data_IF_206636568846
#
_entry.id   IF_206636568846
#
_cell.length_a   1.000
_cell.length_b   1.000
_cell.length_c   1.000
_cell.angle_alpha   90.00
_cell.angle_beta   90.00
_cell.angle_gamma   90.00
#
_symmetry.space_group_name_H-M   'P 1'
#
loop_
_entity.id
_entity.type
_entity.pdbx_description
1 polymer ?
#
# COMPACT_ATOMS: atom_id res chain seq x y z
N UNK A 1 -13.59 -22.95 -16.19
CA UNK A 1 -13.88 -21.85 -17.52
C UNK A 1 -13.48 -22.40 -18.87
N UNK A 2 -13.86 -22.89 -20.20
CA UNK A 2 -13.77 -23.45 -21.33
C UNK A 2 -12.57 -22.50 -22.26
N UNK A 3 -13.16 -20.46 -21.53
CA UNK A 3 -12.20 -19.59 -22.05
C UNK A 3 -11.51 -19.15 -21.45
N UNK A 4 -10.64 -19.87 -20.58
CA UNK A 4 -9.31 -19.48 -19.29
C UNK A 4 -8.74 -20.59 -19.32
N UNK A 5 -7.55 -20.24 -19.49
CA UNK A 5 -6.06 -21.41 -18.87
C UNK A 5 -5.24 -21.06 -18.28
N UNK A 6 -5.74 -21.58 -16.80
CA UNK A 6 -4.64 -21.15 -15.71
C UNK A 6 -3.32 -22.01 -15.40
N UNK A 7 -2.22 -21.24 -15.62
CA UNK A 7 -0.82 -22.03 -15.21
C UNK A 7 -0.18 -21.21 -13.55
N UNK A 8 0.19 -21.82 -12.85
CA UNK A 8 1.05 -21.91 -11.70
C UNK A 8 2.30 -21.56 -11.70
N UNK A 9 3.08 -22.32 -12.94
CA UNK A 9 4.36 -21.52 -13.04
C UNK A 9 4.68 -21.58 -14.83
N UNK A 10 4.92 -20.55 -14.81
CA UNK A 10 4.32 -19.16 -14.37
C UNK A 10 3.45 -18.85 -14.04
N UNK A 11 2.78 -18.00 -12.84
CA UNK A 11 1.68 -17.75 -12.70
C UNK A 11 0.71 -16.99 -13.14
N UNK A 12 -0.03 -17.33 -14.24
CA UNK A 12 -0.43 -16.71 -15.58
C UNK A 12 -1.67 -17.22 -15.79
N UNK A 13 -2.69 -15.91 -16.15
CA UNK A 13 -3.96 -16.38 -16.91
C UNK A 13 -4.07 -15.96 -18.21
N UNK A 14 -4.51 -16.93 -19.15
CA UNK A 14 -4.58 -16.69 -20.47
C UNK A 14 -5.92 -16.53 -21.05
N UNK A 15 -6.75 -16.01 -21.87
CA UNK A 15 -8.01 -15.96 -22.30
C UNK A 15 -7.54 -16.66 -23.65
N UNK A 16 -7.98 -17.76 -23.94
CA UNK A 16 -7.94 -18.73 -25.56
C UNK A 16 -8.57 -17.95 -26.21
N UNK A 17 -9.70 -17.41 -26.36
CA UNK A 17 -10.28 -17.10 -27.71
C UNK A 17 -9.08 -15.61 -28.29
N UNK A 18 -8.63 -14.96 -27.64
CA UNK A 18 -8.01 -14.39 -28.16
C UNK A 18 -5.87 -13.77 -27.47
N UNK A 19 -5.91 -15.22 -27.03
CA UNK A 19 -4.43 -15.14 -26.26
C UNK A 19 -3.92 -14.20 -26.17
N UNK A 20 -4.60 -13.43 -25.45
CA UNK A 20 -4.79 -12.36 -23.82
C UNK A 20 -3.95 -13.08 -22.56
N UNK A 21 -3.24 -12.57 -22.40
CA UNK A 21 -2.74 -13.05 -20.42
C UNK A 21 -2.69 -11.29 -19.66
N UNK A 22 -2.70 -12.58 -18.56
CA UNK A 22 -2.49 -11.63 -17.42
C UNK A 22 -1.60 -12.62 -16.78
N UNK A 23 -0.49 -11.30 -16.48
CA UNK A 23 0.85 -12.02 -15.81
C UNK A 23 0.98 -11.44 -14.17
N UNK A 24 0.99 -12.43 -13.15
CA UNK A 24 1.64 -11.90 -11.89
C UNK A 24 2.79 -12.35 -11.41
N UNK A 25 3.13 -11.18 -10.81
CA UNK A 25 4.52 -11.35 -10.60
C UNK A 25 5.07 -10.24 -8.89
N UNK A 26 5.73 -11.07 -8.50
CA UNK A 26 6.36 -10.53 -7.50
C UNK A 26 7.19 -9.37 -7.47
N UNK A 27 7.48 -8.62 -6.41
CA UNK A 27 7.96 -7.22 -6.86
C UNK A 27 8.99 -7.61 -5.97
N UNK A 28 9.81 -8.68 -4.99
CA UNK A 28 10.78 -8.92 -5.07
C UNK A 28 11.88 -9.29 -5.87
N UNK A 29 11.30 -9.73 -7.71
CA UNK A 29 12.55 -9.81 -8.83
C UNK A 29 11.86 -8.59 -9.31
N UNK A 30 12.75 -7.59 -8.89
CA UNK A 30 12.55 -6.49 -10.13
C UNK A 30 12.93 -6.91 -11.94
N UNK A 31 13.84 -7.64 -11.67
CA UNK A 31 14.56 -8.54 -12.88
C UNK A 31 13.18 -9.34 -13.90
N UNK A 32 12.44 -9.86 -13.03
CA UNK A 32 11.73 -10.92 -13.65
C UNK A 32 10.35 -10.20 -14.39
N UNK A 33 10.24 -8.88 -13.98
CA UNK A 33 9.16 -7.73 -13.96
C UNK A 33 10.17 -7.05 -15.15
N UNK A 34 11.14 -6.46 -15.48
CA UNK A 34 11.86 -6.13 -16.81
C UNK A 34 11.97 -7.12 -17.95
N UNK A 35 11.60 -8.48 -17.36
CA UNK A 35 11.65 -9.63 -18.72
C UNK A 35 10.41 -10.23 -19.26
N UNK A 36 8.95 -9.65 -18.95
CA UNK A 36 7.81 -9.85 -19.23
C UNK A 36 7.49 -9.22 -20.65
N UNK A 37 8.14 -10.17 -21.72
CA UNK A 37 7.64 -9.61 -23.24
C UNK A 37 6.57 -10.14 -23.60
N UNK A 38 5.15 -9.74 -24.03
CA UNK A 38 4.08 -10.45 -24.63
C UNK A 38 4.70 -11.09 -25.84
N UNK A 39 3.96 -12.29 -26.11
CA UNK A 39 3.98 -12.62 -28.14
C UNK A 39 3.87 -11.54 -28.50
N UNK A 40 2.67 -11.37 -28.48
CA UNK A 40 1.97 -9.64 -29.26
C UNK A 40 1.65 -8.79 -28.29
N UNK A 41 0.95 -7.54 -29.33
CA UNK A 41 0.47 -6.97 -28.29
C UNK A 41 1.46 -5.72 -27.35
N UNK A 42 0.99 -5.44 -26.15
CA UNK A 42 1.81 -4.45 -25.78
C UNK A 42 1.00 -4.92 -23.78
N UNK A 43 1.66 -4.17 -22.54
CA UNK A 43 1.11 -4.65 -21.44
C UNK A 43 0.50 -2.90 -21.51
N UNK A 44 -0.94 -3.11 -21.64
CA UNK A 44 -1.66 -2.23 -21.80
C UNK A 44 -2.51 -1.77 -20.06
N UNK A 45 -2.31 -2.47 -19.06
CA UNK A 45 -2.73 -2.68 -17.98
C UNK A 45 -1.87 -3.02 -16.90
N UNK A 46 -1.56 -1.99 -15.72
CA UNK A 46 -0.73 -3.00 -14.99
C UNK A 46 -1.05 -2.12 -13.49
N UNK A 47 -1.52 -2.83 -12.82
CA UNK A 47 -2.11 -3.11 -11.24
C UNK A 47 -0.66 -3.49 -9.87
N UNK A 48 -0.88 -2.55 -9.71
CA UNK A 48 0.02 -2.48 -8.17
C UNK A 48 -1.06 -2.79 -6.64
N UNK A 49 -0.65 -4.61 -6.35
CA UNK A 49 -1.84 -4.42 -5.52
C UNK A 49 -0.43 -4.29 -4.18
N UNK A 50 -1.18 -3.71 -2.95
CA UNK A 50 -0.66 -3.84 -1.55
C UNK A 50 0.53 -2.70 -2.03
N UNK A 51 0.27 -1.62 -2.86
CA UNK A 51 1.31 -0.50 -3.09
C UNK A 51 2.24 -0.22 -1.90
N UNK A 52 1.80 -0.08 -0.72
CA UNK A 52 2.84 0.23 0.39
C UNK A 52 3.51 -1.04 1.04
N UNK A 53 3.36 -2.16 0.37
CA UNK A 53 4.26 -3.22 0.57
C UNK A 53 5.90 -2.66 0.02
N UNK A 54 5.61 -2.26 -1.27
CA UNK A 54 7.14 -1.99 -2.19
C UNK A 54 7.94 -1.10 -1.11
N UNK A 55 9.18 -0.94 -1.62
CA UNK A 55 10.15 -0.44 -1.00
C UNK A 55 10.07 0.99 -1.03
N UNK A 56 9.69 1.50 -2.33
CA UNK A 56 9.18 2.92 -2.35
C UNK A 56 8.52 3.48 -3.76
N UNK A 57 8.45 4.61 -4.30
CA UNK A 57 8.33 5.19 -5.13
C UNK A 57 8.90 5.09 -6.58
N UNK A 58 10.44 4.95 -6.09
CA UNK A 58 11.51 4.68 -7.03
C UNK A 58 10.99 2.93 -7.77
N UNK A 59 10.78 2.34 -6.81
CA UNK A 59 11.10 0.86 -7.72
C UNK A 59 9.55 0.82 -8.15
N UNK A 60 8.11 1.64 -7.72
CA UNK A 60 7.05 1.59 -8.49
C UNK A 60 7.30 2.05 -10.20
N UNK A 61 8.27 3.13 -10.33
CA UNK A 61 8.69 3.96 -11.66
C UNK A 61 9.25 3.37 -12.20
N UNK A 62 10.30 2.16 -11.96
CA UNK A 62 10.71 1.42 -12.68
C UNK A 62 9.95 0.43 -13.19
N UNK A 63 9.14 -0.05 -12.24
CA UNK A 63 8.93 -1.16 -13.12
C UNK A 63 7.50 -0.66 -14.20
N UNK A 64 6.65 0.54 -13.94
CA UNK A 64 5.83 1.11 -14.82
C UNK A 64 6.59 1.72 -16.15
N UNK A 65 8.14 2.11 -16.15
CA UNK A 65 9.20 2.29 -17.32
C UNK A 65 9.50 0.95 -18.08
N UNK A 66 9.29 0.00 -17.18
CA UNK A 66 9.69 -1.32 -17.85
C UNK A 66 8.78 -2.03 -18.47
N UNK A 67 7.40 -1.68 -18.00
CA UNK A 67 6.51 -2.59 -18.32
C UNK A 67 5.48 -1.80 -19.68
N UNK A 68 5.53 -0.78 -19.68
CA UNK A 68 4.45 0.17 -20.43
C UNK A 68 5.70 0.80 -21.74
N UNK A 69 5.55 -0.62 -22.81
CA UNK A 69 6.14 0.01 -24.24
C UNK A 69 5.39 -0.62 -24.84
N UNK A 70 5.35 0.27 -26.16
CA UNK A 70 4.80 0.06 -27.58
C UNK A 70 3.65 -0.39 -27.73
N UNK A 71 2.75 0.61 -27.15
CA UNK A 71 1.63 1.08 -27.04
C UNK A 71 1.22 2.32 -26.96
N UNK A 72 -0.43 2.59 -27.61
CA UNK A 72 -0.49 4.23 -27.48
C UNK A 72 -1.21 4.67 -25.87
N UNK A 73 -1.65 3.95 -25.75
CA UNK A 73 -2.38 3.89 -24.20
C UNK A 73 -2.42 2.99 -23.11
N UNK A 74 -2.06 3.45 -22.10
CA UNK A 74 -1.88 2.02 -21.09
C UNK A 74 -2.63 2.42 -19.51
N UNK A 75 -2.98 1.68 -18.64
CA UNK A 75 -3.77 2.32 -17.42
C UNK A 75 -3.17 1.64 -16.11
N UNK A 76 -2.60 2.28 -15.41
CA UNK A 76 -2.27 2.11 -13.96
C UNK A 76 -3.09 2.48 -12.52
N UNK A 77 -3.10 0.83 -12.21
CA UNK A 77 -4.14 0.87 -10.88
C UNK A 77 -3.10 1.00 -9.95
N UNK A 78 -3.12 1.37 -8.66
CA UNK A 78 -2.31 1.59 -7.79
C UNK A 78 -3.47 0.85 -6.47
N UNK A 79 -3.52 0.15 -5.62
CA UNK A 79 -4.40 -0.28 -4.31
C UNK A 79 -3.80 -0.46 -3.50
N UNK A 80 -3.92 0.22 -2.06
CA UNK A 80 -3.60 -0.44 -1.00
C UNK A 80 -4.36 -0.11 0.45
N UNK A 81 -4.23 -0.78 1.40
CA UNK A 81 -5.02 -0.31 2.79
C UNK A 81 -3.82 0.74 3.16
N UNK A 82 -4.34 1.73 3.47
CA UNK A 82 -3.53 2.93 4.35
C UNK A 82 -2.62 2.83 5.96
N UNK A 83 -1.30 2.99 5.88
CA UNK A 83 -0.75 2.13 6.78
C UNK A 83 -1.02 3.20 7.28
N UNK A 84 -0.80 2.81 8.91
CA UNK A 84 -1.34 3.73 10.23
C UNK A 84 -0.11 4.70 10.32
N UNK A 85 0.67 4.95 10.05
CA UNK A 85 1.69 5.83 10.02
C UNK A 85 2.16 6.57 9.06
N UNK A 86 1.44 7.88 9.21
CA UNK A 86 1.42 9.27 8.22
C UNK A 86 2.87 9.15 7.37
N UNK A 87 4.26 8.78 8.33
CA UNK A 87 5.47 8.97 7.75
C UNK A 87 5.51 7.18 6.31
N UNK A 88 4.35 6.66 6.56
CA UNK A 88 4.83 5.89 5.40
C UNK A 88 4.89 6.50 4.05
N UNK A 89 5.77 5.62 2.97
CA UNK A 89 5.75 6.61 1.60
C UNK A 89 4.53 6.61 0.71
N UNK A 90 3.70 5.66 1.24
CA UNK A 90 2.48 5.22 -0.08
C UNK A 90 1.34 6.57 0.83
N UNK A 91 1.08 6.83 1.65
CA UNK A 91 0.75 7.69 2.30
C UNK A 91 1.03 9.66 1.87
N UNK A 92 2.40 9.16 1.69
CA UNK A 92 3.02 10.77 1.37
C UNK A 92 2.69 10.75 -0.44
N UNK A 93 2.94 9.56 -1.31
CA UNK A 93 3.16 9.33 -2.67
C UNK A 93 1.77 9.87 -2.92
N UNK A 94 0.96 9.55 -2.25
CA UNK A 94 -1.07 9.94 -2.79
C UNK A 94 -1.12 10.84 -2.63
N UNK A 95 -0.45 11.66 -1.49
CA UNK A 95 -0.85 13.31 -1.15
C UNK A 95 -0.15 14.44 -2.30
N UNK A 96 0.83 13.98 -3.32
CA UNK A 96 1.69 14.55 -3.94
C UNK A 96 1.14 14.19 -5.68
N UNK A 97 0.47 13.31 -5.87
CA UNK A 97 0.00 13.16 -7.20
C UNK A 97 -0.79 13.79 -7.83
N UNK A 98 -0.54 14.54 -9.04
CA UNK A 98 -1.04 15.38 -9.40
C UNK A 98 -2.39 15.18 -9.74
N UNK A 99 -3.52 15.89 -10.59
CA UNK A 99 -4.58 16.49 -11.03
C UNK A 99 -4.90 15.40 -12.19
N UNK A 100 -4.07 14.86 -13.00
CA UNK A 100 -3.91 14.13 -13.57
C UNK A 100 -4.07 12.14 -13.38
N UNK A 101 -4.12 12.01 -11.60
CA UNK A 101 -4.40 10.93 -11.78
C UNK A 101 -5.38 10.94 -10.70
N UNK A 102 -6.54 10.20 -10.86
CA UNK A 102 -8.11 9.60 -10.68
C UNK A 102 -7.80 8.89 -9.26
N UNK A 103 -8.01 9.39 -7.99
CA UNK A 103 -7.84 9.09 -6.69
C UNK A 103 -9.49 8.26 -5.86
N UNK A 104 -9.24 7.58 -5.59
CA UNK A 104 -10.58 7.10 -5.40
C UNK A 104 -10.43 6.31 -3.76
N UNK A 105 -11.31 6.44 -2.65
CA UNK A 105 -11.41 6.04 -1.35
C UNK A 105 -12.47 5.44 -1.57
N UNK A 106 -12.63 4.19 -0.48
CA UNK A 106 -13.58 3.39 -0.25
C UNK A 106 -13.47 2.65 1.30
N UNK A 107 -14.86 2.29 1.92
CA UNK A 107 -14.86 1.33 2.82
C UNK A 107 -16.00 0.96 2.93
N UNK A 108 -15.85 -0.05 3.84
CA UNK A 108 -17.51 -1.20 4.35
C UNK A 108 -18.28 -0.16 4.39
N UNK A 109 -18.46 1.37 4.54
CA UNK A 109 -19.78 1.83 4.68
C UNK A 109 -20.44 2.71 3.96
N UNK A 110 -19.36 2.23 2.45
CA UNK A 110 -19.80 2.50 0.91
C UNK A 110 -20.17 0.98 0.52
N UNK A 111 -20.31 -0.01 1.08
CA UNK A 111 -20.38 -1.01 0.24
C UNK A 111 -21.48 -1.60 0.78
N UNK A 112 -22.73 -1.89 -0.27
CA UNK A 112 -23.99 -2.94 0.49
C UNK A 112 -23.66 -4.09 1.10
N UNK A 113 -24.51 -3.80 2.46
CA UNK A 113 -24.25 -4.29 3.93
C UNK A 113 -24.51 -5.92 3.33
N UNK A 114 -24.65 -6.39 2.69
CA UNK A 114 -25.39 -7.76 1.97
C UNK A 114 -23.71 -8.53 1.67
N UNK A 115 -22.79 -7.69 1.29
CA UNK A 115 -21.42 -8.14 0.59
C UNK A 115 -20.95 -8.14 1.54
N UNK A 116 -21.10 -7.91 3.27
CA UNK A 116 -19.80 -7.95 4.09
C UNK A 116 -20.39 -8.75 5.09
N UNK A 117 -21.63 -9.50 5.18
CA UNK A 117 -22.01 -10.55 6.23
C UNK A 117 -22.33 -9.75 7.65
N UNK A 118 -23.21 -10.44 8.04
CA UNK A 118 -23.17 -9.92 9.96
C UNK A 118 -21.74 -10.44 11.07
N UNK A 119 -21.43 -11.28 10.55
CA UNK A 119 -20.09 -11.16 11.33
C UNK A 119 -19.25 -10.03 11.34
N UNK A 120 -18.78 -9.77 9.63
CA UNK A 120 -17.88 -8.61 9.76
C UNK A 120 -18.43 -6.95 10.55
N UNK A 121 -19.58 -6.99 10.29
CA UNK A 121 -20.55 -5.81 10.99
C UNK A 121 -20.29 -5.55 12.30
N UNK A 122 -20.50 -6.62 12.97
CA UNK A 122 -20.60 -7.02 14.54
C UNK A 122 -19.21 -6.71 14.88
N UNK A 123 -18.18 -7.27 14.08
CA UNK A 123 -17.05 -7.15 14.79
C UNK A 123 -16.34 -5.73 14.83
N UNK A 124 -16.94 -5.00 13.42
CA UNK A 124 -16.62 -3.58 12.96
C UNK A 124 -16.82 -2.48 14.15
N UNK A 125 -18.60 -2.89 14.45
CA UNK A 125 -19.06 -2.22 15.75
C UNK A 125 -18.42 -2.80 17.09
N UNK A 126 -18.32 -3.35 17.39
CA UNK A 126 -17.28 -4.14 18.77
C UNK A 126 -16.50 -3.54 18.59
N UNK A 127 -15.19 -3.28 17.55
CA UNK A 127 -14.18 -2.80 17.80
C UNK A 127 -13.83 -1.27 18.15
N UNK A 128 -15.23 -0.43 17.04
CA UNK A 128 -15.22 1.08 17.26
C UNK A 128 -16.05 1.41 18.77
N UNK A 129 -16.48 0.48 19.57
CA UNK A 129 -16.59 0.58 21.17
C UNK A 129 -15.74 0.85 21.90
N UNK A 130 -14.84 -0.26 21.76
CA UNK A 130 -13.51 -0.51 22.71
C UNK A 130 -12.41 0.20 22.30
N UNK A 131 -11.96 0.14 21.42
CA UNK A 131 -11.40 1.03 20.57
C UNK A 131 -11.41 1.74 19.35
N UNK A 132 -11.86 3.16 19.54
CA UNK A 132 -12.44 3.77 18.18
C UNK A 132 -10.84 3.95 17.12
N UNK A 133 -9.81 4.33 17.68
CA UNK A 133 -8.82 4.59 16.93
C UNK A 133 -8.23 3.42 16.43
N UNK A 134 -8.61 2.50 17.05
CA UNK A 134 -8.15 1.11 16.05
C UNK A 134 -9.34 1.04 14.82
N UNK A 135 -10.62 0.94 15.36
CA UNK A 135 -11.62 0.89 14.05
C UNK A 135 -11.53 2.21 12.99
N UNK A 136 -11.27 3.30 13.72
CA UNK A 136 -11.05 4.76 12.41
C UNK A 136 -9.90 4.34 11.35
N UNK A 137 -8.62 3.20 11.66
CA UNK A 137 -7.71 3.27 10.99
C UNK A 137 -7.91 1.75 10.20
N UNK A 138 -8.72 0.97 11.13
CA UNK A 138 -8.82 -0.85 9.72
C UNK A 138 -9.81 -1.08 9.38
N UNK A 139 -11.01 -0.16 9.65
CA UNK A 139 -12.18 -0.36 9.09
C UNK A 139 -12.40 1.22 8.15
N UNK A 140 -11.92 2.65 8.48
CA UNK A 140 -12.00 3.42 7.58
C UNK A 140 -10.93 4.03 7.16
N UNK A 141 -9.75 3.47 6.96
CA UNK A 141 -8.66 3.68 6.53
C UNK A 141 -7.95 5.24 6.85
N UNK A 142 -8.18 5.21 8.50
CA UNK A 142 -7.79 6.99 8.74
C UNK A 142 -6.42 6.78 9.27
N UNK A 143 -5.48 7.51 8.95
CA UNK A 143 -4.41 7.77 8.55
C UNK A 143 -3.95 8.33 10.17
N UNK A 144 -4.00 7.61 11.27
CA UNK A 144 -4.44 8.74 12.64
C UNK A 144 -2.47 8.00 13.69
N UNK A 145 -2.07 7.12 12.84
CA UNK A 145 -0.56 7.13 13.64
C UNK A 145 0.48 8.41 13.58
N UNK A 146 1.28 8.72 14.53
CA UNK A 146 2.90 9.45 14.34
C UNK A 146 3.49 8.47 13.82
N UNK A 147 3.88 8.47 13.08
CA UNK A 147 4.69 7.55 12.69
C UNK A 147 6.32 7.50 13.25
N UNK A 148 6.63 6.24 13.65
CA UNK A 148 8.05 6.27 14.37
C UNK A 148 8.28 6.85 15.85
N UNK A 149 7.08 7.23 16.15
CA UNK A 149 7.88 7.71 17.45
C UNK A 149 7.26 6.33 18.78
N UNK A 150 8.18 5.76 19.38
CA UNK A 150 7.90 4.79 20.12
C UNK A 150 7.36 5.17 21.01
N UNK A 151 7.37 6.84 21.45
CA UNK A 151 6.38 7.39 22.63
C UNK A 151 5.68 8.13 22.13
N UNK A 152 4.10 8.32 22.27
CA UNK A 152 3.32 9.32 21.75
C UNK A 152 3.60 10.61 22.75
N UNK A 153 4.26 10.60 23.64
CA UNK A 153 4.33 12.05 24.18
C UNK A 153 5.47 12.69 24.24
N UNK A 154 6.20 12.56 23.24
CA UNK A 154 7.51 13.60 23.59
C UNK A 154 7.76 14.73 23.11
N UNK A 155 7.94 15.25 24.25
CA UNK A 155 8.05 16.63 24.02
C UNK A 155 9.43 17.09 23.88
N UNK A 156 9.73 17.55 22.74
CA UNK A 156 11.49 18.36 22.77
C UNK A 156 11.62 19.56 23.25
N UNK A 157 12.27 19.58 24.10
CA UNK A 157 12.68 20.79 24.37
C UNK A 157 14.20 21.17 24.79
N UNK A 158 14.81 22.53 24.76
CA UNK A 158 16.18 22.76 25.63
C UNK A 158 16.03 22.08 27.10
N UNK A 159 17.36 21.64 27.23
CA UNK A 159 17.65 20.99 28.75
C UNK A 159 18.79 22.52 29.00
N UNK A 160 18.55 22.82 30.37
CA UNK A 160 18.93 23.67 31.04
C UNK A 160 19.98 23.51 31.87
N UNK A 161 21.22 23.80 31.80
CA UNK A 161 22.08 24.04 32.45
C UNK A 161 22.51 23.20 33.92
N UNK A 162 21.21 23.58 34.89
CA UNK A 162 21.23 23.16 35.83
C UNK A 162 20.78 21.52 35.84
N UNK A 163 20.00 21.38 35.03
CA UNK A 163 19.51 20.24 34.73
C UNK A 163 20.50 18.85 33.61
N UNK A 164 21.60 19.67 33.53
CA UNK A 164 22.75 19.08 32.53
C UNK A 164 23.67 18.40 33.85
N UNK A 165 23.89 19.67 34.83
CA UNK A 165 24.79 19.34 36.28
C UNK A 165 24.61 18.13 36.90
N UNK A 166 22.92 17.99 37.31
CA UNK A 166 22.10 16.58 37.89
C UNK A 166 22.57 15.55 37.30
N UNK A 167 22.33 15.40 35.88
CA UNK A 167 23.09 14.54 35.09
C UNK A 167 24.59 14.06 35.34
N UNK A 168 25.23 14.97 35.15
CA UNK A 168 26.79 14.38 35.72
C UNK A 168 26.63 13.92 36.94
N UNK A 169 26.54 14.29 37.53
CA UNK A 169 26.27 13.62 39.39
C UNK A 169 25.73 11.75 39.43
N UNK A 170 24.68 12.02 38.58
CA UNK A 170 24.34 10.57 38.39
C UNK A 170 25.52 9.04 37.50
N UNK A 171 25.75 9.73 37.27
CA UNK A 171 27.56 8.76 36.09
C UNK A 171 28.90 8.42 37.16
N UNK A 172 28.71 8.56 38.32
CA UNK A 172 29.72 8.56 39.13
C UNK A 172 29.67 7.28 40.07
N UNK A 173 28.65 6.33 40.13
CA UNK A 173 27.98 5.66 41.05
C UNK A 173 27.87 4.42 40.04
N UNK A 174 29.00 3.36 39.19
CA UNK A 174 28.71 2.39 38.69
C UNK A 174 30.49 2.09 38.68
#
# INVERSE_FOLDING_TARGET
SESFRCLTSPLEIEYLPTGQKIYFRGADDAGKIKSIKPAFGYIAILWFEELDSFRGPEVVRNIEQSAIRGGDEAFIFKSFNPPRTSNNWANKYVKTLSDRVYRHSSNYLTVPTDWLGKAFIDRAEFLKEVNPAAYEHEYLGVVNGLGGMAFENVVSRRITDEEIAEFDHIGQGL
#
